data_IF_263951265343
#
_entry.id   IF_263951265343
#
_cell.length_a   1.000
_cell.length_b   1.000
_cell.length_c   1.000
_cell.angle_alpha   90.00
_cell.angle_beta   90.00
_cell.angle_gamma   90.00
#
_symmetry.space_group_name_H-M   'P 1'
#
loop_
_entity.id
_entity.type
_entity.pdbx_description
1 polymer ?
#
# COMPACT_ATOMS: atom_id res chain seq x y z
N UNK A 1 2.33 8.70 -25.02
CA UNK A 1 3.40 7.70 -24.81
C UNK A 1 2.33 6.12 -24.77
N UNK A 2 1.15 6.02 -25.01
CA UNK A 2 0.35 5.01 -25.35
C UNK A 2 -0.07 4.48 -26.73
N UNK A 3 0.65 5.77 -27.58
CA UNK A 3 0.31 5.05 -29.18
C UNK A 3 0.93 4.69 -30.23
N UNK A 4 2.39 4.20 -29.61
CA UNK A 4 3.85 3.48 -30.31
C UNK A 4 3.57 2.15 -30.42
N UNK A 5 2.52 1.49 -29.63
CA UNK A 5 2.35 -0.30 -28.98
C UNK A 5 0.92 -1.00 -30.10
N UNK A 6 0.88 -0.16 -30.76
CA UNK A 6 -0.25 -0.67 -31.55
C UNK A 6 0.28 -1.05 -33.29
N UNK A 7 0.94 -1.98 -33.57
CA UNK A 7 1.51 -2.42 -35.02
C UNK A 7 2.19 -3.09 -35.24
N UNK A 8 2.44 -4.29 -34.79
CA UNK A 8 3.01 -5.86 -34.84
C UNK A 8 2.70 -6.84 -34.57
N UNK A 9 1.86 -7.61 -35.98
CA UNK A 9 1.33 -9.01 -35.58
C UNK A 9 2.61 -9.43 -37.40
N UNK A 10 2.90 -10.98 -36.76
CA UNK A 10 3.14 -11.95 -37.94
C UNK A 10 4.10 -11.51 -38.61
N UNK A 11 5.61 -11.82 -38.25
CA UNK A 11 6.29 -12.96 -38.77
C UNK A 11 7.56 -13.54 -37.98
N UNK A 12 7.94 -14.92 -37.96
CA UNK A 12 9.24 -16.03 -37.08
C UNK A 12 10.40 -15.06 -37.45
N UNK A 13 11.60 -15.36 -36.92
CA UNK A 13 12.70 -14.49 -35.72
C UNK A 13 13.78 -14.47 -36.44
N UNK A 14 14.26 -13.30 -37.02
CA UNK A 14 15.70 -12.91 -36.99
C UNK A 14 15.71 -12.05 -36.02
N UNK A 15 15.85 -11.95 -34.48
CA UNK A 15 15.49 -11.35 -33.76
C UNK A 15 17.18 -10.21 -34.21
N UNK A 16 17.02 -9.66 -35.13
CA UNK A 16 17.45 -8.07 -34.89
C UNK A 16 17.18 -7.33 -33.90
N UNK A 17 17.54 -7.29 -32.75
CA UNK A 17 17.59 -6.23 -31.81
C UNK A 17 17.63 -4.94 -32.25
N UNK A 18 16.17 -3.91 -32.50
CA UNK A 18 16.13 -2.88 -32.52
C UNK A 18 16.64 -1.96 -31.05
N UNK A 19 18.20 -1.88 -31.24
CA UNK A 19 18.45 -0.60 -30.09
C UNK A 19 18.11 0.40 -31.02
N UNK A 20 17.08 0.48 -30.19
CA UNK A 20 16.68 2.38 -30.87
C UNK A 20 17.63 3.20 -29.99
N UNK A 21 18.38 3.72 -30.35
CA UNK A 21 19.08 4.49 -30.23
C UNK A 21 18.66 6.05 -30.24
N UNK A 22 18.04 6.02 -29.05
CA UNK A 22 17.32 7.25 -28.52
C UNK A 22 17.93 8.74 -29.47
N UNK A 23 19.00 8.95 -29.21
CA UNK A 23 19.74 9.83 -29.56
C UNK A 23 19.46 9.86 -30.82
N UNK A 24 20.12 9.26 -32.04
CA UNK A 24 19.70 8.97 -33.16
C UNK A 24 18.16 10.02 -33.76
N UNK A 25 17.66 9.35 -33.26
CA UNK A 25 16.44 10.27 -33.06
C UNK A 25 15.77 11.64 -33.34
N UNK A 26 17.00 11.95 -32.17
CA UNK A 26 16.75 14.17 -32.25
C UNK A 26 17.33 13.92 -33.72
N UNK A 27 18.12 12.96 -34.57
CA UNK A 27 18.37 13.55 -35.67
C UNK A 27 17.84 13.71 -37.58
N UNK A 28 16.31 13.11 -36.93
CA UNK A 28 15.20 12.85 -37.73
C UNK A 28 14.68 14.06 -38.33
N UNK A 29 14.96 15.27 -37.46
CA UNK A 29 13.82 16.45 -37.81
C UNK A 29 13.93 17.20 -36.65
N UNK A 30 12.96 18.18 -36.71
CA UNK A 30 12.75 19.37 -35.79
C UNK A 30 11.88 19.03 -34.48
N UNK A 31 10.92 17.94 -35.23
CA UNK A 31 9.84 17.12 -33.87
C UNK A 31 10.45 15.93 -33.36
N UNK A 32 10.89 15.16 -33.94
CA UNK A 32 11.28 14.37 -33.40
C UNK A 32 12.80 14.58 -32.11
N UNK A 33 13.45 15.93 -32.71
CA UNK A 33 14.03 16.30 -31.59
C UNK A 33 13.52 17.13 -30.56
N UNK A 34 12.01 17.80 -30.57
CA UNK A 34 11.15 18.39 -29.65
C UNK A 34 10.93 17.42 -28.81
N UNK A 35 10.42 15.82 -29.31
CA UNK A 35 9.70 14.85 -28.32
C UNK A 35 11.38 14.53 -27.51
N UNK A 36 12.23 14.41 -28.17
CA UNK A 36 13.59 14.07 -27.56
C UNK A 36 13.77 14.63 -25.96
N UNK A 37 13.87 16.14 -26.73
CA UNK A 37 14.21 17.09 -25.44
C UNK A 37 12.86 17.23 -24.39
N UNK A 38 11.63 16.91 -24.84
CA UNK A 38 10.60 16.57 -23.42
C UNK A 38 10.57 15.30 -22.89
N UNK A 39 11.35 14.18 -23.60
CA UNK A 39 11.48 12.81 -22.50
C UNK A 39 12.61 13.36 -21.69
N UNK A 40 13.59 13.54 -22.45
CA UNK A 40 14.92 14.27 -21.51
C UNK A 40 14.51 14.77 -20.44
N UNK A 41 13.89 15.68 -20.36
CA UNK A 41 13.48 16.88 -19.61
C UNK A 41 12.14 16.06 -18.58
N UNK A 42 12.18 15.07 -19.04
CA UNK A 42 10.77 14.59 -18.11
C UNK A 42 11.68 13.41 -17.54
N UNK A 43 12.37 12.99 -17.89
CA UNK A 43 13.28 11.95 -17.22
C UNK A 43 14.54 12.66 -15.97
N UNK A 44 14.51 13.76 -16.56
CA UNK A 44 15.52 14.54 -15.51
C UNK A 44 14.49 14.80 -14.63
N UNK A 45 13.40 15.47 -14.75
CA UNK A 45 12.74 16.20 -13.48
C UNK A 45 11.90 14.94 -12.87
N UNK A 46 11.07 13.83 -13.03
CA UNK A 46 10.81 13.05 -12.62
C UNK A 46 11.84 11.86 -12.03
N UNK A 47 13.11 11.71 -12.76
CA UNK A 47 13.74 10.52 -11.81
C UNK A 47 15.49 11.08 -11.83
N UNK A 48 15.27 12.40 -11.72
CA UNK A 48 17.09 13.09 -11.80
C UNK A 48 16.87 12.63 -9.83
N UNK A 49 18.69 12.50 -9.55
CA UNK A 49 18.75 12.10 -8.19
C UNK A 49 20.11 12.70 -8.04
N UNK A 50 21.36 13.12 -6.98
CA UNK A 50 21.97 13.22 -6.92
C UNK A 50 22.74 11.51 -6.50
N UNK A 51 24.18 11.53 -7.54
CA UNK A 51 24.56 10.13 -7.80
C UNK A 51 25.47 9.80 -6.53
N UNK A 52 25.61 11.35 -5.31
CA UNK A 52 26.41 10.51 -4.40
C UNK A 52 25.66 10.40 -3.05
N UNK A 53 24.12 10.54 -3.24
CA UNK A 53 23.04 10.13 -2.52
C UNK A 53 22.07 9.32 -3.05
N UNK A 54 22.05 8.25 -4.05
CA UNK A 54 21.25 7.38 -4.41
C UNK A 54 22.25 7.32 -5.81
N UNK A 55 21.60 5.58 -6.27
CA UNK A 55 22.02 5.05 -7.08
C UNK A 55 21.06 4.45 -8.27
N UNK A 56 21.35 4.05 -9.49
CA UNK A 56 20.54 2.75 -10.41
C UNK A 56 20.95 1.41 -10.15
N UNK A 57 19.78 1.05 -10.45
CA UNK A 57 20.16 -0.75 -10.34
C UNK A 57 20.78 -1.38 -11.50
N UNK A 58 21.30 -0.11 -12.76
CA UNK A 58 21.21 -0.58 -13.89
C UNK A 58 20.56 -2.25 -14.58
N UNK A 59 19.53 -2.26 -14.13
CA UNK A 59 18.62 -3.07 -14.26
C UNK A 59 16.93 -2.73 -14.34
N UNK A 60 16.33 -3.36 -15.50
CA UNK A 60 14.84 -3.06 -15.86
C UNK A 60 13.96 -3.56 -15.56
N UNK A 61 14.67 -4.60 -15.04
CA UNK A 61 13.00 -6.18 -14.83
C UNK A 61 13.73 -6.58 -13.26
N UNK A 62 12.57 -6.72 -12.76
CA UNK A 62 12.79 -7.33 -11.31
C UNK A 62 11.78 -7.86 -10.84
N UNK A 63 12.12 -9.50 -10.29
CA UNK A 63 11.17 -10.35 -10.24
C UNK A 63 10.80 -10.15 -8.51
N UNK A 64 9.86 -10.17 -7.96
CA UNK A 64 10.00 -10.25 -5.97
C UNK A 64 8.88 -11.79 -6.01
N UNK A 65 9.38 -12.57 -5.19
CA UNK A 65 8.47 -12.94 -4.29
C UNK A 65 7.90 -12.27 -2.87
N UNK A 66 7.13 -12.50 -2.58
CA UNK A 66 6.51 -11.96 -1.17
C UNK A 66 5.86 -12.34 -0.42
N UNK A 67 5.96 -12.88 0.82
CA UNK A 67 5.26 -13.06 2.12
C UNK A 67 4.67 -12.28 2.94
N UNK A 68 3.24 -11.85 2.84
CA UNK A 68 2.97 -10.97 4.06
C UNK A 68 2.01 -11.74 4.93
N UNK A 69 2.33 -11.40 5.87
CA UNK A 69 1.26 -11.65 7.52
C UNK A 69 0.49 -10.40 7.91
N UNK A 70 -0.14 -10.56 8.13
CA UNK A 70 -1.62 -9.42 8.88
C UNK A 70 -2.06 -9.82 9.84
N UNK A 71 -2.95 -8.94 10.28
CA UNK A 71 -3.74 -8.66 11.47
C UNK A 71 -4.31 -7.64 11.45
N UNK A 72 -5.75 -7.18 11.98
CA UNK A 72 -6.65 -6.53 11.59
C UNK A 72 -7.21 -6.61 12.72
N UNK A 73 -7.29 -5.32 13.68
CA UNK A 73 -8.02 -5.14 14.97
C UNK A 73 -8.73 -3.50 14.58
N UNK A 74 -10.56 -4.13 14.90
CA UNK A 74 -11.44 -3.15 14.90
C UNK A 74 -11.77 -2.93 16.26
N UNK A 75 -11.80 -1.71 16.97
CA UNK A 75 -12.27 -0.92 17.71
C UNK A 75 -13.17 -0.46 17.65
N UNK A 76 -14.58 -0.50 18.49
CA UNK A 76 -16.39 0.61 18.52
C UNK A 76 -16.33 1.02 19.84
N UNK A 77 -15.90 2.37 19.74
CA UNK A 77 -16.42 3.06 21.04
C UNK A 77 -17.69 3.78 21.34
N UNK A 78 -18.69 3.17 22.36
CA UNK A 78 -19.86 3.02 22.44
C UNK A 78 -20.33 3.85 23.47
N UNK A 79 -21.55 4.74 22.85
CA UNK A 79 -22.50 5.61 24.37
C UNK A 79 -22.07 4.64 25.61
N UNK A 80 -22.22 5.23 26.12
CA UNK A 80 -22.37 4.76 27.96
C UNK A 80 -21.36 4.45 28.30
N UNK A 81 -19.72 4.17 27.97
CA UNK A 81 -18.74 3.67 28.12
C UNK A 81 -18.44 2.66 27.86
N UNK A 82 -19.19 2.47 26.70
CA UNK A 82 -19.41 0.90 26.45
C UNK A 82 -18.21 0.64 25.06
N UNK A 83 -17.72 -0.53 24.93
CA UNK A 83 -16.42 -1.02 23.78
C UNK A 83 -16.90 -2.05 23.40
N UNK A 84 -16.48 -2.85 22.42
CA UNK A 84 -15.97 -3.53 21.24
C UNK A 84 -14.89 -3.16 20.90
N UNK A 85 -13.82 -4.77 21.07
CA UNK A 85 -12.56 -4.82 20.08
C UNK A 85 -13.04 -6.42 19.50
N UNK A 86 -12.72 -6.07 18.46
CA UNK A 86 -12.52 -7.19 17.54
C UNK A 86 -11.15 -7.51 16.81
N UNK A 87 -10.83 -8.61 16.83
CA UNK A 87 -9.33 -8.90 16.34
C UNK A 87 -9.48 -10.31 15.35
N UNK A 88 -8.46 -10.31 14.23
CA UNK A 88 -8.78 -11.12 13.14
C UNK A 88 -7.56 -11.95 13.41
N UNK A 89 -7.61 -13.19 13.31
CA UNK A 89 -6.50 -13.83 13.34
C UNK A 89 -5.15 -13.77 12.34
N UNK A 90 -3.66 -13.84 13.03
CA UNK A 90 -2.80 -13.70 11.82
C UNK A 90 -3.43 -14.59 10.70
N UNK A 91 -3.00 -14.02 9.68
CA UNK A 91 -2.95 -14.54 8.25
C UNK A 91 -1.85 -14.65 7.69
N UNK A 92 -1.50 -15.10 6.61
CA UNK A 92 -0.06 -15.31 5.85
C UNK A 92 -0.91 -15.41 4.47
N UNK A 93 -0.42 -14.58 3.43
CA UNK A 93 -0.23 -14.88 1.57
C UNK A 93 1.36 -14.90 1.62
N UNK A 94 1.10 -15.55 -0.01
CA UNK A 94 2.15 -15.11 -0.84
C UNK A 94 1.72 -14.86 -2.42
N UNK A 95 2.42 -14.22 -2.57
CA UNK A 95 2.61 -13.46 -3.95
C UNK A 95 3.82 -13.17 -4.79
N UNK A 96 3.46 -12.64 -6.00
CA UNK A 96 4.48 -12.35 -6.97
C UNK A 96 4.46 -11.01 -7.06
N UNK A 97 5.82 -10.11 -7.48
CA UNK A 97 5.73 -8.80 -7.65
C UNK A 97 6.64 -8.82 -9.03
N UNK A 98 5.89 -8.34 -10.74
CA UNK A 98 7.02 -7.98 -11.35
C UNK A 98 6.71 -6.59 -11.62
N UNK A 99 8.08 -6.21 -12.24
CA UNK A 99 8.39 -4.69 -11.81
C UNK A 99 8.92 -3.97 -13.76
N UNK A 100 8.86 -3.51 -14.24
CA UNK A 100 9.53 -2.96 -15.23
C UNK A 100 9.95 -1.19 -14.81
N UNK A 101 10.99 -1.05 -15.29
CA UNK A 101 11.25 0.23 -14.64
C UNK A 101 10.62 0.81 -13.44
N UNK A 102 9.83 1.57 -13.51
CA UNK A 102 8.98 2.49 -12.74
C UNK A 102 7.63 1.86 -12.49
N UNK A 103 7.42 0.82 -12.66
CA UNK A 103 6.01 -0.01 -13.21
C UNK A 103 6.06 -0.92 -12.10
N UNK A 104 5.26 -1.13 -11.71
CA UNK A 104 4.69 -2.84 -10.69
C UNK A 104 3.64 -3.10 -10.60
N UNK A 105 3.21 -4.17 -10.47
CA UNK A 105 2.22 -4.91 -10.42
C UNK A 105 2.83 -5.83 -9.57
N UNK A 106 1.56 -6.48 -8.69
CA UNK A 106 1.66 -7.51 -7.72
C UNK A 106 0.15 -7.89 -7.33
N UNK A 107 0.36 -9.70 -7.09
CA UNK A 107 -0.89 -10.11 -6.76
C UNK A 107 -0.69 -11.36 -6.03
N UNK A 108 -0.98 -10.91 -4.74
CA UNK A 108 -1.27 -11.72 -3.33
C UNK A 108 -2.78 -12.55 -3.11
N UNK A 109 -1.85 -14.06 -2.16
CA UNK A 109 -2.96 -15.00 -2.38
C UNK A 109 -2.96 -15.09 -0.61
N UNK A 110 -3.67 -15.63 -0.32
CA UNK A 110 -3.73 -16.07 1.09
C UNK A 110 -3.71 -17.81 1.09
N UNK A 111 -2.32 -18.12 1.77
CA UNK A 111 -1.99 -19.90 2.02
C UNK A 111 -2.24 -20.12 3.20
N UNK A 112 -2.42 -19.40 4.17
CA UNK A 112 -2.51 -19.50 5.47
C UNK A 112 -3.53 -21.30 5.74
N UNK A 113 -4.37 -21.14 4.92
CA UNK A 113 -5.18 -22.65 4.96
C UNK A 113 -4.28 -23.63 4.33
N UNK A 114 -3.35 -23.71 3.59
CA UNK A 114 -2.62 -25.17 3.57
C UNK A 114 -1.46 -25.41 4.79
N UNK A 115 -1.43 -24.00 5.61
CA UNK A 115 -0.73 -25.02 7.05
C UNK A 115 -1.78 -24.91 8.38
N UNK A 116 -2.68 -25.08 8.22
CA UNK A 116 -3.96 -24.96 9.18
C UNK A 116 -4.17 -23.97 9.89
N UNK A 117 -3.76 -22.96 9.41
CA UNK A 117 -4.60 -21.64 9.54
C UNK A 117 -5.60 -21.36 9.29
N UNK A 118 -6.08 -20.43 9.54
CA UNK A 118 -7.52 -19.62 9.52
C UNK A 118 -7.84 -19.58 7.77
N UNK A 119 -9.30 -20.60 7.36
CA UNK A 119 -9.49 -20.01 6.17
C UNK A 119 -10.06 -18.90 5.65
N UNK A 120 -9.12 -17.92 5.36
CA UNK A 120 -9.64 -16.24 5.43
C UNK A 120 -9.19 -16.04 3.87
N UNK A 121 -10.13 -15.58 3.34
CA UNK A 121 -9.85 -14.94 1.90
C UNK A 121 -9.80 -13.48 2.09
N UNK A 122 -8.46 -13.20 1.60
CA UNK A 122 -7.80 -11.89 1.36
C UNK A 122 -6.97 -11.81 -0.11
N UNK A 123 -7.95 -11.27 -0.77
CA UNK A 123 -7.33 -10.85 -2.38
C UNK A 123 -6.72 -9.34 -2.08
N UNK A 124 -5.76 -9.25 -2.39
CA UNK A 124 -4.68 -7.84 -2.48
C UNK A 124 -3.74 -7.61 -3.99
N UNK A 125 -4.48 -6.57 -4.69
CA UNK A 125 -4.04 -6.22 -5.94
C UNK A 125 -3.78 -4.85 -5.55
N UNK A 126 -2.01 -4.90 -5.99
CA UNK A 126 -1.73 -3.42 -6.25
C UNK A 126 -1.17 -3.37 -7.73
N UNK A 127 -1.09 -1.99 -7.79
CA UNK A 127 -0.81 -1.48 -9.29
C UNK A 127 0.00 -0.42 -8.84
N UNK A 128 1.16 -0.46 -8.96
CA UNK A 128 2.31 0.94 -8.68
C UNK A 128 2.95 1.54 -9.94
N UNK A 129 3.26 3.19 -9.99
CA UNK A 129 4.28 3.38 -10.11
C UNK A 129 5.16 4.17 -9.36
N UNK A 130 6.59 4.21 -9.28
CA UNK A 130 7.21 4.97 -8.86
C UNK A 130 8.53 5.22 -9.48
N UNK A 131 8.95 6.39 -9.44
CA UNK A 131 9.47 7.49 -9.63
C UNK A 131 10.77 8.26 -8.84
N UNK A 132 11.72 8.77 -9.00
CA UNK A 132 12.10 9.28 -8.02
C UNK A 132 11.39 10.34 -7.22
N UNK A 133 10.76 11.87 -8.08
CA UNK A 133 9.85 12.44 -7.56
C UNK A 133 8.52 12.20 -7.19
N UNK A 134 7.80 11.26 -7.58
CA UNK A 134 6.70 10.63 -7.48
C UNK A 134 6.55 9.57 -7.81
N UNK A 135 5.31 8.85 -6.19
CA UNK A 135 5.00 7.52 -6.12
C UNK A 135 3.53 7.61 -6.34
N UNK A 136 3.17 6.53 -7.23
CA UNK A 136 1.23 6.31 -7.22
C UNK A 136 1.00 5.25 -6.97
N UNK A 137 0.30 4.73 -6.34
CA UNK A 137 -0.55 3.27 -6.05
C UNK A 137 -1.59 3.15 -6.14
N UNK A 138 -2.30 2.48 -7.18
CA UNK A 138 -3.59 1.58 -7.11
C UNK A 138 -3.43 0.98 -6.06
N UNK A 139 -4.50 0.14 -5.01
CA UNK A 139 -5.08 -0.94 -4.49
C UNK A 139 -6.30 -1.22 -4.45
N UNK A 140 -6.57 -2.78 -4.49
CA UNK A 140 -7.77 -3.25 -4.20
C UNK A 140 -7.83 -4.29 -3.30
N UNK A 141 -8.45 -4.23 -2.06
CA UNK A 141 -8.09 -5.06 -0.98
C UNK A 141 -9.07 -5.47 -0.52
N UNK A 142 -9.50 -6.76 -0.45
CA UNK A 142 -10.73 -7.39 -0.32
C UNK A 142 -10.32 -8.49 0.83
N UNK A 143 -11.06 -8.32 1.62
CA UNK A 143 -10.95 -9.54 3.31
C UNK A 143 -11.90 -9.90 3.89
N UNK A 144 -12.34 -10.96 4.13
CA UNK A 144 -12.93 -11.77 4.45
C UNK A 144 -12.95 -12.67 5.96
N UNK A 145 -13.75 -13.35 6.76
CA UNK A 145 -13.13 -14.32 7.58
C UNK A 145 -12.94 -13.97 8.67
N UNK A 146 -11.99 -15.41 9.75
CA UNK A 146 -11.93 -15.53 11.11
C UNK A 146 -11.63 -14.10 11.81
N UNK A 147 -12.42 -14.05 12.69
CA UNK A 147 -12.37 -12.79 13.65
C UNK A 147 -12.72 -13.35 15.52
N UNK A 148 -12.12 -12.80 16.03
CA UNK A 148 -12.62 -12.92 17.32
C UNK A 148 -13.52 -11.99 18.08
N UNK A 149 -14.22 -11.47 18.92
CA UNK A 149 -14.15 -10.54 19.75
C UNK A 149 -12.97 -10.96 21.09
N UNK A 150 -12.72 -9.97 21.61
CA UNK A 150 -11.67 -9.94 22.39
C UNK A 150 -11.48 -9.33 23.98
N UNK A 151 -13.01 -7.99 23.59
CA UNK A 151 -13.48 -7.28 24.39
C UNK A 151 -14.40 -6.82 23.62
N UNK A 152 -15.53 -6.97 25.62
CA UNK A 152 -16.48 -6.79 25.06
C UNK A 152 -17.14 -5.88 26.42
N UNK A 153 -18.07 -4.78 26.00
CA UNK A 153 -18.53 -4.16 27.91
C UNK A 153 -17.43 -2.64 28.26
N UNK A 154 -18.10 -2.51 29.48
CA UNK A 154 -17.57 -0.99 29.73
C UNK A 154 -16.09 -0.98 29.63
N UNK A 155 -15.79 0.31 28.67
CA UNK A 155 -14.53 0.68 28.08
C UNK A 155 -13.30 0.75 29.21
N UNK A 156 -14.25 1.79 30.61
CA UNK A 156 -12.73 1.04 31.78
C UNK A 156 -12.67 -0.06 31.92
N UNK A 157 -13.40 -0.74 31.95
CA UNK A 157 -13.01 -2.49 32.82
C UNK A 157 -13.71 -3.66 31.51
N UNK A 158 -12.72 -3.48 30.26
CA UNK A 158 -14.10 -4.20 29.45
C UNK A 158 -13.53 -5.89 29.81
N UNK A 159 -14.60 -7.01 29.83
CA UNK A 159 -14.32 -8.13 29.92
C UNK A 159 -13.43 -8.33 28.47
N UNK A 160 -12.20 -9.23 29.30
CA UNK A 160 -11.64 -10.26 28.28
C UNK A 160 -12.56 -11.65 27.25
N UNK A 161 -12.64 -11.58 26.74
CA UNK A 161 -12.67 -13.16 25.73
C UNK A 161 -12.11 -13.47 24.90
N UNK A 162 -12.50 -14.56 24.33
CA UNK A 162 -12.20 -14.71 22.91
C UNK A 162 -13.59 -16.11 22.41
N UNK A 163 -14.51 -14.97 21.76
CA UNK A 163 -15.59 -15.33 21.12
C UNK A 163 -15.47 -15.29 19.38
N UNK A 164 -15.48 -16.54 18.92
CA UNK A 164 -15.62 -16.43 17.23
C UNK A 164 -16.93 -15.46 16.84
N UNK A 165 -15.79 -14.82 16.03
CA UNK A 165 -16.99 -14.03 15.23
C UNK A 165 -16.60 -13.73 13.18
N UNK A 166 -17.68 -13.98 12.94
CA UNK A 166 -17.59 -14.31 11.93
C UNK A 166 -18.36 -13.66 10.64
N UNK A 167 -19.02 -12.34 11.35
CA UNK A 167 -19.86 -10.98 10.73
C UNK A 167 -19.11 -9.95 10.30
N UNK A 168 -18.16 -10.43 9.72
CA UNK A 168 -16.99 -9.22 8.92
C UNK A 168 -16.57 -9.50 7.31
N UNK A 169 -16.73 -8.95 6.74
CA UNK A 169 -16.48 -8.57 5.53
C UNK A 169 -16.28 -7.11 5.19
N UNK A 170 -15.01 -6.48 4.77
CA UNK A 170 -14.56 -5.40 4.42
C UNK A 170 -13.70 -5.40 3.06
N UNK A 171 -13.71 -4.08 2.24
CA UNK A 171 -13.62 -3.76 0.69
C UNK A 171 -12.78 -2.79 1.25
N UNK A 172 -11.44 -2.34 0.63
CA UNK A 172 -11.08 -1.27 0.47
C UNK A 172 -10.14 -1.31 -0.84
N UNK A 173 -10.80 -0.25 -1.76
CA UNK A 173 -9.88 -0.12 -3.10
C UNK A 173 -9.81 1.81 -3.17
N UNK A 174 -8.56 1.91 -3.58
CA UNK A 174 -8.05 3.26 -3.89
C UNK A 174 -7.10 3.74 -4.72
N UNK A 175 -6.58 4.92 -4.36
CA UNK A 175 -5.62 5.44 -5.25
C UNK A 175 -4.35 6.82 -4.27
N UNK A 176 -3.33 6.27 -4.15
CA UNK A 176 -2.16 6.99 -3.60
C UNK A 176 -1.57 8.05 -4.42
N UNK A 177 -1.27 9.36 -4.80
CA UNK A 177 -0.06 9.71 -5.12
C UNK A 177 0.48 10.63 -4.30
N UNK A 178 1.87 11.07 -3.89
CA UNK A 178 2.42 11.80 -3.08
C UNK A 178 3.84 12.03 -3.89
N UNK A 179 4.53 13.12 -4.00
CA UNK A 179 5.78 13.97 -4.05
C UNK A 179 6.51 13.92 -3.40
N UNK A 180 7.81 13.95 -3.59
CA UNK A 180 8.90 13.55 -2.57
C UNK A 180 9.89 15.01 -2.55
N UNK A 181 9.95 15.74 -1.36
CA UNK A 181 10.47 17.20 -1.59
C UNK A 181 12.02 17.43 -1.72
N UNK A 182 12.72 16.38 -1.17
CA UNK A 182 14.18 15.52 -1.67
C UNK A 182 14.24 14.57 -2.28
N UNK A 183 13.66 14.66 -3.15
CA UNK A 183 14.12 13.61 -4.65
C UNK A 183 15.26 13.10 -4.98
N UNK A 184 15.89 14.20 -5.21
CA UNK A 184 17.32 14.21 -5.38
C UNK A 184 18.09 13.41 -4.57
N UNK A 185 17.39 13.33 -2.94
CA UNK A 185 18.84 12.78 -2.31
C UNK A 185 18.36 11.60 -1.57
N UNK A 186 16.77 11.67 -1.20
CA UNK A 186 15.92 10.52 -0.72
C UNK A 186 15.49 9.34 -1.58
N UNK A 187 15.30 7.92 -1.37
CA UNK A 187 14.62 7.56 -2.35
C UNK A 187 13.79 6.26 -1.19
N UNK A 188 12.55 6.75 -2.11
CA UNK A 188 12.02 5.66 -1.22
C UNK A 188 11.32 4.84 -1.76
N UNK A 189 11.80 4.13 -2.81
CA UNK A 189 12.15 3.32 -4.08
C UNK A 189 13.58 2.22 -3.31
N UNK A 190 14.32 3.07 -2.94
CA UNK A 190 15.12 2.21 -1.97
C UNK A 190 15.07 1.71 -0.89
N UNK A 191 13.93 2.06 -0.02
CA UNK A 191 13.59 1.35 0.69
C UNK A 191 12.35 0.62 1.23
N UNK A 192 11.40 0.82 0.31
CA UNK A 192 10.34 -0.05 -0.24
C UNK A 192 9.80 -0.78 -0.92
N UNK A 193 10.65 -0.54 -1.87
CA UNK A 193 10.27 -1.33 -3.93
C UNK A 193 11.45 -1.96 -4.31
N UNK A 194 12.65 -1.55 -3.44
CA UNK A 194 13.72 -2.21 -3.99
C UNK A 194 14.72 -1.97 -5.43
N UNK A 195 14.12 -0.56 -5.92
CA UNK A 195 14.33 -0.03 -7.34
C UNK A 195 15.07 0.93 -7.52
N UNK A 196 16.32 1.21 -6.28
CA UNK A 196 17.17 2.36 -6.66
C UNK A 196 18.07 1.90 -5.28
N UNK A 197 19.62 2.15 -5.34
CA UNK A 197 20.58 1.96 -4.22
C UNK A 197 20.35 3.69 -3.19
N UNK A 198 20.00 3.59 -2.18
CA UNK A 198 20.78 4.46 -1.06
C UNK A 198 22.04 4.32 -1.11
N UNK A 199 22.95 5.24 -1.05
CA UNK A 199 23.81 5.19 -0.64
C UNK A 199 24.55 6.33 0.67
N UNK A 200 23.86 7.57 0.69
CA UNK A 200 23.97 8.29 1.91
C UNK A 200 22.61 8.22 2.60
N UNK A 201 22.99 8.18 4.20
CA UNK A 201 21.62 8.09 4.75
C UNK A 201 20.93 10.01 4.58
N UNK A 202 19.66 10.14 4.41
CA UNK A 202 18.76 11.25 3.88
C UNK A 202 17.48 10.72 4.16
N UNK A 203 16.63 11.85 4.35
CA UNK A 203 15.47 12.06 4.65
C UNK A 203 14.59 12.72 3.39
N UNK A 204 13.34 13.13 3.92
CA UNK A 204 12.30 13.86 2.60
C UNK A 204 10.83 13.99 3.27
N UNK A 205 10.71 15.12 3.36
CA UNK A 205 8.85 15.48 3.31
C UNK A 205 8.35 14.86 2.22
N UNK A 206 7.25 14.38 2.43
CA UNK A 206 6.33 13.94 0.70
C UNK A 206 5.04 14.80 1.14
N UNK A 207 4.63 14.82 0.06
CA UNK A 207 2.80 15.57 0.45
C UNK A 207 2.34 14.81 -0.94
N UNK A 208 0.96 14.44 -0.49
CA UNK A 208 -0.05 13.77 -1.68
C UNK A 208 -1.41 13.91 -1.60
N UNK A 209 -1.89 13.25 -2.45
CA UNK A 209 -3.68 13.26 -2.36
C UNK A 209 -3.76 11.27 -2.14
N UNK A 210 -4.84 11.23 -1.79
CA UNK A 210 -5.42 9.92 -1.31
C UNK A 210 -7.18 10.03 -1.82
N UNK A 211 -7.41 9.00 -2.56
CA UNK A 211 -8.76 8.84 -2.69
C UNK A 211 -8.83 6.87 -1.98
N UNK A 212 -10.27 6.76 -1.22
CA UNK A 212 -10.09 5.79 -0.84
C UNK A 212 -11.43 5.63 -0.47
N UNK A 213 -11.96 4.06 -1.79
CA UNK A 213 -13.88 3.76 -0.57
C UNK A 213 -13.76 2.54 0.34
N UNK A 214 -14.13 2.78 1.28
CA UNK A 214 -14.38 1.80 2.16
C UNK A 214 -15.72 1.61 2.08
N UNK A 215 -15.91 -0.25 1.95
CA UNK A 215 -17.05 -0.75 1.93
C UNK A 215 -16.86 -2.02 3.55
N UNK A 216 -17.31 -1.75 4.55
CA UNK A 216 -17.02 -2.06 5.78
C UNK A 216 -18.57 -3.03 6.13
N UNK A 217 -18.77 -3.98 6.28
CA UNK A 217 -20.14 -4.99 7.20
C UNK A 217 -19.91 -5.80 8.45
N UNK A 218 -20.53 -5.19 9.41
CA UNK A 218 -19.92 -6.23 10.48
C UNK A 218 -21.80 -6.40 10.81
N UNK A 219 -21.97 -7.97 11.18
CA UNK A 219 -23.46 -8.76 11.47
C UNK A 219 -23.19 -8.93 13.48
N UNK A 220 -23.04 -8.32 13.90
CA UNK A 220 -23.42 -8.93 15.26
C UNK A 220 -24.58 -9.84 15.54
N UNK A 221 -25.35 -10.17 14.90
CA UNK A 221 -27.02 -10.70 14.86
C UNK A 221 -26.17 -12.17 15.65
N UNK A 222 -25.28 -12.89 15.17
CA UNK A 222 -24.88 -14.11 15.50
C UNK A 222 -24.21 -13.69 17.09
N UNK A 223 -24.25 -13.01 17.91
CA UNK A 223 -23.72 -12.73 19.56
C UNK A 223 -24.73 -13.96 20.17
N UNK A 224 -24.81 -13.76 21.61
CA UNK A 224 -25.30 -14.04 22.65
C UNK A 224 -26.22 -13.05 22.94
N UNK A 225 -27.79 -13.34 23.30
CA UNK A 225 -28.51 -12.94 23.74
C UNK A 225 -28.12 -11.54 24.58
N UNK A 226 -27.19 -11.62 25.29
CA UNK A 226 -26.71 -10.32 26.70
C UNK A 226 -25.99 -10.02 26.01
N UNK A 227 -25.35 -10.15 25.10
CA UNK A 227 -24.22 -9.30 24.41
C UNK A 227 -24.83 -8.10 23.21
N UNK A 228 -25.95 -9.10 22.88
CA UNK A 228 -27.03 -7.98 21.51
C UNK A 228 -27.87 -6.87 22.28
N UNK A 229 -28.04 -7.48 23.67
CA UNK A 229 -28.82 -6.11 24.41
C UNK A 229 -28.23 -5.63 24.80
N UNK A 230 -26.71 -5.24 24.48
CA UNK A 230 -25.85 -3.72 25.10
C UNK A 230 -25.48 -3.52 23.79
N UNK A 231 -25.71 -3.54 22.34
CA UNK A 231 -25.24 -3.14 20.95
C UNK A 231 -26.42 -1.70 21.32
N UNK A 232 -26.32 -0.90 20.56
CA UNK A 232 -27.18 0.41 20.50
C UNK A 232 -27.99 0.66 19.22
N UNK A 233 -29.14 0.55 20.01
CA UNK A 233 -30.54 0.68 19.22
C UNK A 233 -30.57 0.95 17.92
N UNK A 234 -29.62 1.83 17.49
CA UNK A 234 -29.82 2.40 15.86
C UNK A 234 -28.75 1.45 15.39
N UNK A 235 -28.57 0.70 15.75
CA UNK A 235 -27.92 -0.94 14.57
C UNK A 235 -28.52 -1.51 14.59
N UNK A 236 -29.47 -1.11 13.12
CA UNK A 236 -30.48 -2.10 12.47
C UNK A 236 -30.43 -3.13 12.64
N UNK A 237 -30.91 -4.40 13.25
CA UNK A 237 -31.02 -5.67 12.53
C UNK A 237 -29.09 -6.08 12.99
N UNK A 238 -28.93 -5.45 14.43
CA UNK A 238 -27.62 -5.69 14.59
C UNK A 238 -26.44 -5.56 14.04
N UNK A 239 -26.50 -4.31 12.97
CA UNK A 239 -25.87 -4.48 11.46
C UNK A 239 -24.94 -3.19 11.91
N UNK A 240 -23.66 -3.38 11.94
CA UNK A 240 -22.78 -2.25 11.31
C UNK A 240 -22.26 -2.00 10.10
N UNK A 241 -22.49 -0.51 9.34
CA UNK A 241 -22.43 -0.79 7.74
C UNK A 241 -21.35 0.43 7.74
N UNK A 242 -19.97 0.53 6.57
CA UNK A 242 -19.86 1.46 6.40
C UNK A 242 -18.97 1.42 5.11
N UNK A 243 -20.25 2.78 4.10
CA UNK A 243 -19.81 2.83 2.86
C UNK A 243 -19.20 4.02 2.60
N UNK A 244 -18.28 4.22 2.01
CA UNK A 244 -17.70 5.92 2.31
C UNK A 244 -16.38 5.99 0.83
N UNK A 245 -16.74 7.31 0.53
CA UNK A 245 -15.94 7.91 -0.12
C UNK A 245 -14.43 8.79 0.63
N UNK A 246 -13.57 8.86 0.24
CA UNK A 246 -12.49 9.46 0.99
C UNK A 246 -11.77 10.09 0.09
N UNK A 247 -11.98 11.59 0.71
CA UNK A 247 -10.85 12.35 -0.34
C UNK A 247 -10.03 12.73 0.58
N UNK A 248 -8.57 12.91 0.57
CA UNK A 248 -7.58 13.46 1.95
C UNK A 248 -6.68 13.72 1.17
N UNK A 249 -5.61 14.65 1.93
CA UNK A 249 -4.94 15.01 1.77
C UNK A 249 -3.37 14.11 2.70
N UNK A 250 -2.31 14.41 2.42
CA UNK A 250 -1.58 13.63 2.93
C UNK A 250 0.19 14.39 3.19
N UNK A 251 0.48 14.64 4.33
CA UNK A 251 1.41 15.14 4.91
C UNK A 251 2.37 13.90 5.72
N UNK A 252 3.63 13.66 5.12
CA UNK A 252 4.54 12.40 5.49
C UNK A 252 6.00 13.15 5.66
N UNK A 253 6.78 11.95 6.12
CA UNK A 253 8.12 12.30 6.54
C UNK A 253 8.62 10.74 6.27
N UNK A 254 9.69 10.15 5.05
CA UNK A 254 10.51 9.38 5.11
C UNK A 254 11.75 9.32 5.89
N UNK A 255 12.83 9.01 6.21
CA UNK A 255 14.16 8.68 6.64
C UNK A 255 14.78 7.37 6.24
N UNK A 256 16.33 7.62 5.26
CA UNK A 256 16.76 6.10 4.63
C UNK A 256 18.11 6.42 5.49
N UNK A 257 18.20 5.52 6.69
CA UNK A 257 19.95 5.14 7.51
C UNK A 257 20.60 4.41 6.47
N UNK A 258 21.42 4.46 5.70
CA UNK A 258 22.78 3.50 5.24
C UNK A 258 23.37 3.16 6.40
N UNK A 259 23.26 1.49 6.73
CA UNK A 259 24.72 1.10 7.69
C UNK A 259 25.83 0.82 6.64
N UNK A 260 25.48 0.17 5.98
CA UNK A 260 26.47 -0.39 4.57
C UNK A 260 26.21 -0.34 3.37
N UNK A 261 27.21 -0.49 2.32
CA UNK A 261 26.63 -0.15 0.97
C UNK A 261 25.63 -1.49 0.51
N UNK A 262 25.37 -2.18 1.25
CA UNK A 262 24.02 -3.59 1.23
C UNK A 262 23.05 -3.38 2.04
N UNK A 263 23.67 -2.39 3.63
CA UNK A 263 21.89 -2.63 3.95
C UNK A 263 21.51 -1.55 4.65
N UNK A 264 20.40 -1.10 4.55
CA UNK A 264 19.77 -0.17 4.57
C UNK A 264 18.40 -0.60 5.65
N UNK A 265 17.94 0.92 6.69
CA UNK A 265 16.73 0.78 7.00
C UNK A 265 15.85 1.76 6.67
N UNK A 266 14.82 1.41 6.29
CA UNK A 266 14.25 2.96 5.98
C UNK A 266 12.87 3.07 6.98
N UNK A 267 12.19 4.35 7.70
CA UNK A 267 11.13 4.36 7.96
C UNK A 267 10.24 5.98 7.38
N UNK A 268 8.85 5.78 7.19
CA UNK A 268 8.43 6.41 7.12
C UNK A 268 6.73 6.52 7.76
N UNK A 269 6.03 7.85 8.10
CA UNK A 269 5.23 8.30 8.51
C UNK A 269 4.31 9.26 8.08
N UNK A 270 3.16 9.26 7.84
CA UNK A 270 2.53 10.16 7.38
C UNK A 270 1.19 10.18 7.77
N UNK A 271 0.25 11.07 8.60
CA UNK A 271 -1.16 11.61 8.92
C UNK A 271 -1.56 11.92 7.60
N UNK A 272 -3.18 11.59 7.14
CA UNK A 272 -4.00 11.89 6.52
C UNK A 272 -5.06 11.95 6.95
N UNK A 273 -5.29 13.87 6.35
CA UNK A 273 -6.70 14.00 6.69
C UNK A 273 -7.77 14.36 5.69
N UNK A 274 -8.83 14.41 5.66
CA UNK A 274 -9.55 14.43 4.45
C UNK A 274 -11.28 14.54 5.12
N UNK A 275 -11.97 14.62 3.70
CA UNK A 275 -13.01 14.43 4.18
C UNK A 275 -13.77 12.96 3.87
N UNK A 276 -14.55 12.32 4.40
CA UNK A 276 -15.30 11.15 3.86
C UNK A 276 -16.57 11.60 3.65
N UNK A 277 -17.57 10.76 2.50
CA UNK A 277 -19.03 11.29 1.96
C UNK A 277 -19.40 9.75 1.85
N UNK A 278 -20.20 9.06 2.24
CA UNK A 278 -21.62 7.92 2.40
C UNK A 278 -22.01 8.09 3.53
N UNK A 279 -22.53 6.09 3.95
CA UNK A 279 -23.12 6.23 4.83
C UNK A 279 -22.32 5.24 5.63
N UNK A 280 -22.64 5.78 7.27
CA UNK A 280 -22.02 5.10 8.27
C UNK A 280 -23.29 4.73 9.09
N UNK A 281 -23.31 3.28 9.71
CA UNK A 281 -24.16 3.41 10.59
C UNK A 281 -23.97 4.33 11.95
N UNK A 282 -25.57 4.77 12.23
CA UNK A 282 -25.59 5.63 13.21
C UNK A 282 -25.01 7.01 13.10
N UNK A 283 -24.64 7.13 11.89
CA UNK A 283 -24.45 8.78 10.98
C UNK A 283 -25.92 9.02 10.73
N UNK A 284 -26.13 10.57 11.00
CA UNK A 284 -27.09 11.44 10.03
C UNK A 284 -26.49 12.26 9.35
N UNK A 285 -25.37 12.58 9.15
CA UNK A 285 -24.67 13.60 8.42
C UNK A 285 -23.93 12.65 7.24
N UNK A 286 -24.13 12.71 6.14
CA UNK A 286 -23.45 12.04 4.86
C UNK A 286 -22.17 12.23 4.56
N UNK A 287 -21.85 13.52 5.79
CA UNK A 287 -20.26 13.83 5.40
C UNK A 287 -19.55 14.35 6.95
N UNK A 288 -18.07 13.44 6.70
CA UNK A 288 -17.25 13.70 8.21
C UNK A 288 -15.86 13.67 7.71
N UNK A 289 -15.12 14.15 8.94
CA UNK A 289 -13.58 14.38 8.47
C UNK A 289 -13.25 12.66 8.58
N UNK A 290 -12.51 12.68 7.72
CA UNK A 290 -11.45 11.08 7.49
C UNK A 290 -10.05 11.72 7.79
N UNK A 291 -9.96 10.70 9.23
CA UNK A 291 -8.22 10.66 9.93
C UNK A 291 -8.07 9.35 9.39
N UNK A 292 -6.52 9.00 9.03
CA UNK A 292 -5.68 8.12 9.09
C UNK A 292 -4.31 8.01 9.58
N UNK A 293 -3.75 7.38 9.62
CA UNK A 293 -2.09 7.89 9.84
C UNK A 293 -1.57 6.40 9.44
N UNK A 294 -0.61 6.22 8.31
CA UNK A 294 0.06 5.02 7.45
C UNK A 294 1.90 5.52 7.86
N UNK A 295 2.47 4.22 8.44
CA UNK A 295 3.38 4.29 9.29
C UNK A 295 4.44 2.63 8.44
N UNK A 296 5.45 2.85 8.10
CA UNK A 296 6.26 1.68 7.56
C UNK A 296 7.35 2.30 7.87
N UNK A 297 7.95 0.83 8.64
CA UNK A 297 9.17 0.32 9.10
C UNK A 297 9.98 -0.78 7.64
N UNK A 298 11.50 -0.63 7.06
CA UNK A 298 11.92 -1.12 6.49
C UNK A 298 13.16 -1.82 7.17
N UNK A 299 13.86 -3.32 6.98
CA UNK A 299 15.16 -3.43 6.65
C UNK A 299 15.56 -4.13 5.66
N UNK A 300 16.54 -3.42 4.25
CA UNK A 300 16.62 -4.08 3.29
C UNK A 300 18.26 -4.60 3.62
N UNK A 301 18.59 -5.37 2.37
CA UNK A 301 19.59 -6.08 2.01
C UNK A 301 19.28 -6.17 0.62
N UNK A 302 20.56 -5.43 -0.22
CA UNK A 302 20.83 -5.46 -1.90
C UNK A 302 22.21 -5.34 -2.27
N UNK A 303 22.42 -6.66 -3.02
CA UNK A 303 23.61 -6.68 -3.64
C UNK A 303 23.76 -6.63 -5.45
N UNK A 304 22.60 -5.42 -5.82
CA UNK A 304 22.66 -5.78 -7.45
C UNK A 304 21.73 -6.47 -7.88
N UNK A 305 22.10 -7.66 -8.36
CA UNK A 305 21.06 -8.23 -8.66
C UNK A 305 19.92 -9.15 -7.47
N UNK A 306 20.79 -9.47 -6.35
CA UNK A 306 19.43 -10.22 -5.32
C UNK A 306 19.52 -9.34 -4.53
N UNK A 307 18.46 -8.84 -3.82
CA UNK A 307 17.57 -8.16 -3.09
C UNK A 307 16.69 -8.70 -2.08
N UNK A 308 16.84 -8.91 -0.71
CA UNK A 308 15.66 -9.06 0.49
C UNK A 308 15.38 -8.31 1.13
N UNK A 309 14.42 -7.86 2.08
CA UNK A 309 13.85 -7.22 2.47
C UNK A 309 12.36 -7.65 3.52
N UNK A 310 12.19 -6.67 4.71
CA UNK A 310 11.33 -6.68 5.18
C UNK A 310 10.59 -5.57 5.73
N UNK A 311 9.71 -5.80 5.56
CA UNK A 311 8.71 -4.42 6.02
C UNK A 311 7.35 -4.42 6.89
N UNK A 312 7.56 -3.61 7.93
CA UNK A 312 6.71 -3.93 9.04
C UNK A 312 5.49 -2.52 8.50
N UNK A 313 4.10 -2.82 8.74
CA UNK A 313 3.57 -1.60 7.95
C UNK A 313 1.93 -1.46 9.37
N UNK A 314 2.05 -0.18 9.67
CA UNK A 314 0.78 0.04 10.43
C UNK A 314 -0.21 0.92 9.78
N UNK A 315 -1.28 0.94 9.23
CA UNK A 315 -2.31 1.85 9.00
C UNK A 315 -3.17 1.61 9.75
N UNK A 316 -3.44 3.08 10.40
CA UNK A 316 -4.78 3.15 10.88
C UNK A 316 -5.87 4.40 10.72
N UNK A 317 -6.75 3.83 10.63
CA UNK A 317 -8.18 4.83 10.53
C UNK A 317 -9.00 4.97 11.84
N UNK A 318 -9.44 6.56 11.61
CA UNK A 318 -10.56 7.14 12.44
C UNK A 318 -11.95 7.13 12.29
N UNK A 319 -12.99 6.84 12.32
CA UNK A 319 -14.43 7.53 11.64
C UNK A 319 -14.59 7.97 13.26
N UNK A 320 -14.90 8.96 13.29
CA UNK A 320 -15.48 9.76 14.67
C UNK A 320 -17.10 10.16 14.16
N UNK A 321 -18.07 10.27 15.06
CA UNK A 321 -19.30 11.03 14.95
C UNK A 321 -19.42 11.05 16.66
N UNK A 322 -20.53 12.04 16.99
CA UNK A 322 -20.92 12.52 18.15
C UNK A 322 -21.72 11.15 19.31
N UNK A 323 -21.77 10.24 18.62
CA UNK A 323 -22.59 8.79 19.05
C UNK A 323 -21.24 7.90 19.65
N UNK A 324 -20.46 7.77 18.53
CA UNK A 324 -19.39 6.65 18.63
C UNK A 324 -17.93 7.24 17.76
N UNK A 325 -16.92 6.26 18.24
CA UNK A 325 -15.96 6.35 16.99
C UNK A 325 -15.39 4.90 17.43
N UNK A 326 -14.88 5.08 15.77
CA UNK A 326 -14.66 3.67 15.35
C UNK A 326 -13.23 3.61 14.97
N UNK A 327 -12.19 2.74 15.07
CA UNK A 327 -11.19 2.74 14.68
C UNK A 327 -10.37 1.48 14.10
N UNK A 328 -10.13 1.46 12.87
CA UNK A 328 -9.66 0.26 12.48
C UNK A 328 -7.87 0.19 12.41
N UNK A 329 -7.51 -1.01 12.81
CA UNK A 329 -5.48 -0.72 11.83
C UNK A 329 -5.56 -2.36 11.40
N UNK A 330 -5.32 -1.77 10.20
CA UNK A 330 -3.91 -3.05 9.71
C UNK A 330 -2.60 -2.64 9.97
N UNK A 331 -2.54 -3.96 10.56
CA UNK A 331 -0.77 -4.58 10.91
C UNK A 331 -0.40 -5.58 9.96
N UNK A 332 0.64 -5.26 8.81
CA UNK A 332 1.07 -6.25 7.96
C UNK A 332 2.86 -6.18 7.94
N UNK A 333 3.08 -7.54 7.70
CA UNK A 333 5.00 -7.62 8.05
C UNK A 333 5.21 -8.55 6.51
N UNK A 334 5.52 -7.98 5.70
CA UNK A 334 6.06 -8.46 4.78
C UNK A 334 7.33 -8.87 4.39
N UNK A 335 8.09 -9.82 4.11
CA UNK A 335 9.33 -10.32 3.82
C UNK A 335 9.24 -10.78 2.28
N UNK A 336 10.01 -10.08 1.74
CA UNK A 336 10.39 -10.50 0.13
C UNK A 336 12.21 -10.50 0.11
N UNK A 337 11.92 -11.27 -1.19
CA UNK A 337 13.31 -11.40 -2.40
C UNK A 337 13.00 -11.61 -3.25
N UNK A 338 14.03 -10.91 -4.15
CA UNK A 338 13.61 -11.16 -5.56
C UNK A 338 15.03 -10.77 -6.44
N UNK A 339 15.30 -11.01 -7.37
CA UNK A 339 16.50 -10.66 -8.63
C UNK A 339 15.72 -9.57 -9.71
N UNK A 340 16.93 -9.17 -9.68
CA UNK A 340 16.92 -7.87 -10.85
C UNK A 340 17.83 -8.34 -12.17
N UNK A 341 17.35 -8.47 -13.43
CA UNK A 341 17.89 -8.83 -14.71
C UNK A 341 17.58 -7.84 -15.76
N UNK A 342 18.03 -8.28 -17.01
CA UNK A 342 17.75 -7.38 -18.00
C UNK A 342 17.84 -8.44 -18.86
N UNK A 343 16.61 -8.53 -19.98
CA UNK A 343 16.68 -9.70 -21.25
C UNK A 343 17.43 -8.72 -22.12
N UNK A 344 17.60 -8.02 -22.42
CA UNK A 344 18.45 -7.68 -23.43
C UNK A 344 20.02 -6.78 -22.87
N UNK A 345 20.85 -7.03 -23.47
CA UNK A 345 22.04 -6.37 -23.67
C UNK A 345 21.82 -4.74 -23.99
N UNK A 346 21.99 -3.95 -22.52
CA UNK A 346 21.78 -2.66 -22.65
C UNK A 346 22.83 -2.06 -23.38
N UNK A 347 23.48 -1.32 -24.38
CA UNK A 347 24.24 -0.08 -24.42
C UNK A 347 24.15 1.10 -23.47
N UNK A 348 25.60 1.13 -22.66
CA UNK A 348 25.20 2.39 -21.82
C UNK A 348 26.09 3.48 -22.55
#
# INVERSE_FOLDING_TARGET
>A
LLLVFGAASAAPPSVCALSLDLDSVASWGKFPRFCMNVYHWGEEFFNGFDSTYVNKTHTYFNVKLNSESWADVYNFELPEDKSIRIVSEPATSAGISLSYLAVSISYDKNISGFFGGPKRTRKNFRLGFNCSLLAVEYYDIHNDGDTHITRFGASSNPEKMKLEFKGINTHTRGFDAYVFLNQKKYSQSAAFNYGRYQIRSAGSFFVGLSYFHNSYDFDFSGLPEPMRAQLPDWWNNYGYHVDTNNYCFRLGYGYNWVLNRHLLIGVSESPVLGLQYGHITGNTKPSSASLANRMALSFVWNNGHWFAGIIGRADQGLIYNKKQAYINSDLSFICSVGYRFNLWKVKY
#
